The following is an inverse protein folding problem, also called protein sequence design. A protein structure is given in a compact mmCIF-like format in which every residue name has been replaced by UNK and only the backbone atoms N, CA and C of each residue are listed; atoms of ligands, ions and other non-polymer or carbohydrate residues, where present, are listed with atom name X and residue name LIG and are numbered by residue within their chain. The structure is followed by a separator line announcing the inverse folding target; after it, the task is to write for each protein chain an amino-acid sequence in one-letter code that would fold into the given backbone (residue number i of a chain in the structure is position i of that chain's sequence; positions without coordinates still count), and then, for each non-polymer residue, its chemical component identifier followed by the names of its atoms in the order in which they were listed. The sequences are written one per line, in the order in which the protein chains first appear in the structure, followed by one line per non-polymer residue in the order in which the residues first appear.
data_IF_974617181764
#
_entry.id   IF_974617181764
#
_cell.length_a   1.000
_cell.length_b   1.000
_cell.length_c   1.000
_cell.angle_alpha   90.00
_cell.angle_beta   90.00
_cell.angle_gamma   90.00
#
_symmetry.space_group_name_H-M   'P 1'
#
loop_
_entity.id
_entity.type
_entity.pdbx_description
1 polymer ?
#
# COMPACT_ATOMS: atom_id res chain seq x y z
N UNK A 1 4.91 -11.96 -7.46
CA UNK A 1 3.74 -12.76 -6.37
C UNK A 1 2.68 -12.61 -7.02
N UNK A 2 2.13 -13.55 -6.19
CA UNK A 2 0.61 -13.90 -7.08
C UNK A 2 -0.24 -14.51 -6.16
N UNK A 3 -0.22 -13.93 -4.68
CA UNK A 3 -1.07 -13.97 -3.86
C UNK A 3 -1.38 -12.30 -3.16
N UNK A 4 -2.97 -11.94 -3.65
CA UNK A 4 -3.09 -10.45 -3.34
C UNK A 4 -2.75 -10.16 -1.72
N UNK A 5 -3.20 -11.54 -1.29
CA UNK A 5 -3.15 -11.01 0.36
C UNK A 5 -1.66 -10.98 1.35
N UNK A 6 -1.07 -11.80 0.25
CA UNK A 6 0.33 -11.60 0.44
C UNK A 6 0.98 -10.27 0.48
N UNK A 7 0.74 -9.71 -0.98
CA UNK A 7 0.98 -8.32 -1.18
C UNK A 7 0.47 -7.51 -0.49
N UNK A 8 -0.92 -7.50 0.21
CA UNK A 8 -1.19 -6.95 1.08
C UNK A 8 -0.12 -6.53 2.22
N UNK A 9 0.15 -7.74 2.87
CA UNK A 9 0.77 -8.20 3.94
C UNK A 9 2.11 -7.14 4.23
N UNK A 10 2.96 -6.99 2.88
CA UNK A 10 4.00 -7.02 2.62
C UNK A 10 3.84 -5.24 2.19
N UNK A 11 2.57 -4.50 2.31
CA UNK A 11 2.54 -2.91 2.73
C UNK A 11 1.88 -2.84 3.74
N UNK A 12 1.75 -3.69 4.37
CA UNK A 12 1.51 -3.33 6.08
C UNK A 12 2.62 -3.21 6.88
N UNK A 13 3.51 -4.06 6.28
CA UNK A 13 4.89 -4.35 6.73
C UNK A 13 5.73 -2.90 6.36
N UNK A 14 5.62 -2.53 5.47
CA UNK A 14 6.27 -1.66 4.84
C UNK A 14 5.80 -0.09 5.58
N UNK A 15 4.36 -0.40 5.31
CA UNK A 15 4.21 1.09 6.56
C UNK A 15 4.36 1.09 7.79
N UNK A 16 4.81 -0.12 8.87
CA UNK A 16 4.97 -0.10 9.63
C UNK A 16 6.54 0.69 9.74
N UNK A 17 7.19 -0.10 8.77
CA UNK A 17 9.32 0.50 8.68
C UNK A 17 9.00 2.29 8.28
N UNK A 18 7.86 2.32 7.23
CA UNK A 18 8.05 4.07 7.22
C UNK A 18 7.62 4.83 8.28
N UNK A 19 7.04 4.11 9.32
CA UNK A 19 7.08 4.89 10.61
C UNK A 19 8.19 5.25 11.63
N UNK A 20 9.28 4.25 11.00
CA UNK A 20 10.59 3.95 12.02
C UNK A 20 11.74 4.47 11.13
N UNK A 21 11.64 4.58 9.84
CA UNK A 21 12.34 4.85 8.90
C UNK A 21 13.45 6.54 9.48
N UNK A 22 14.76 6.47 9.61
CA UNK A 22 15.90 7.07 10.26
C UNK A 22 16.70 7.88 9.11
N UNK A 23 17.17 6.83 8.00
CA UNK A 23 18.05 7.31 7.40
C UNK A 23 17.18 7.54 6.12
N UNK A 24 17.83 8.41 4.48
CA UNK A 24 17.73 8.59 3.16
C UNK A 24 17.63 6.80 2.05
N UNK A 25 18.01 5.92 3.02
CA UNK A 25 18.11 4.69 2.51
C UNK A 25 17.50 3.94 2.52
N UNK A 26 16.88 3.92 3.94
CA UNK A 26 15.67 3.08 4.19
C UNK A 26 14.41 3.34 3.59
N UNK A 27 13.89 4.61 3.64
CA UNK A 27 12.84 5.49 2.58
C UNK A 27 13.02 5.24 1.30
N UNK A 28 14.11 5.53 0.42
CA UNK A 28 14.13 4.87 -0.51
C UNK A 28 13.77 3.28 -0.54
N UNK A 29 14.27 2.56 0.28
CA UNK A 29 14.34 1.00 -0.42
C UNK A 29 12.75 1.03 -0.07
N UNK A 30 11.81 1.68 1.22
CA UNK A 30 10.31 1.69 1.27
C UNK A 30 9.52 2.38 0.02
N UNK A 31 10.54 2.96 -0.27
CA UNK A 31 9.63 3.72 -2.07
C UNK A 31 9.80 2.89 -2.89
N UNK A 32 10.75 2.06 -3.09
CA UNK A 32 11.39 1.22 -3.94
C UNK A 32 10.22 -0.07 -4.02
N UNK A 33 9.96 -0.62 -2.96
CA UNK A 33 9.13 -1.79 -2.55
C UNK A 33 7.97 -1.58 -2.94
N UNK A 34 7.41 -0.37 -2.32
CA UNK A 34 5.59 0.05 -2.51
C UNK A 34 5.77 -0.30 -3.84
N UNK A 35 6.09 0.57 -4.36
CA UNK A 35 6.48 0.60 -6.18
C UNK A 35 6.58 -0.69 -6.87
N UNK A 36 7.35 -1.37 -6.80
CA UNK A 36 7.31 -2.62 -7.04
C UNK A 36 6.12 -3.79 -6.81
N UNK A 37 5.61 -3.51 -5.78
CA UNK A 37 4.05 -4.68 -5.35
C UNK A 37 2.82 -3.71 -6.02
N UNK A 38 2.84 -2.37 -5.86
CA UNK A 38 1.85 -1.91 -6.60
C UNK A 38 2.20 -2.34 -8.36
N UNK A 39 3.00 -2.38 -8.93
CA UNK A 39 3.46 -2.65 -10.26
C UNK A 39 2.94 -4.42 -10.50
N UNK A 40 2.61 -4.95 -9.24
CA UNK A 40 2.23 -6.38 -9.44
C UNK A 40 0.58 -6.51 -9.26
N UNK A 41 0.24 -5.24 -8.82
CA UNK A 41 -0.86 -5.28 -8.37
C UNK A 41 -1.81 -4.88 -10.08
N UNK A 42 -1.12 -3.43 -10.72
CA UNK A 42 -1.53 -3.09 -11.53
C UNK A 42 -1.77 -4.32 -12.94
N UNK A 43 -0.59 -5.77 -12.84
CA UNK A 43 -0.68 -6.75 -13.91
C UNK A 43 -1.90 -7.35 -13.89
N UNK A 44 -2.20 -7.40 -12.68
CA UNK A 44 -4.14 -7.91 -12.39
C UNK A 44 -5.17 -7.05 -12.12
N UNK A 45 -5.39 -5.94 -12.64
CA UNK A 45 -6.12 -5.38 -12.28
C UNK A 45 -7.60 -5.02 -12.68
N UNK A 46 -7.35 -5.91 -13.62
CA UNK A 46 -8.90 -6.64 -14.47
C UNK A 46 -9.68 -7.74 -13.38
N UNK A 47 -8.76 -8.23 -12.57
CA UNK A 47 -9.70 -9.17 -11.97
C UNK A 47 -9.99 -7.98 -10.44
N UNK A 48 -10.19 -6.88 -10.36
CA UNK A 48 -10.17 -6.22 -9.47
C UNK A 48 -11.03 -5.10 -9.94
N UNK A 49 -12.26 -4.72 -8.93
CA UNK A 49 -12.95 -3.65 -8.89
C UNK A 49 -12.20 -2.11 -8.75
N UNK A 50 -13.14 -1.20 -9.45
CA UNK A 50 -12.25 0.13 -9.26
C UNK A 50 -12.62 0.55 -7.96
N UNK A 51 -12.74 0.26 -7.01
CA UNK A 51 -12.89 0.44 -5.82
C UNK A 51 -12.17 -0.04 -4.62
N UNK A 52 -11.28 -1.49 -5.00
CA UNK A 52 -10.30 -1.93 -4.67
C UNK A 52 -8.92 -1.48 -5.07
N UNK A 53 -8.97 -1.03 -6.51
CA UNK A 53 -7.96 -0.45 -7.19
C UNK A 53 -7.71 1.10 -6.37
N UNK A 54 -8.61 1.60 -6.06
CA UNK A 54 -8.72 2.99 -5.28
C UNK A 54 -7.87 2.96 -3.70
N UNK A 55 -8.40 2.16 -3.15
CA UNK A 55 -7.65 1.50 -1.94
C UNK A 55 -6.18 1.29 -2.02
N UNK A 56 -5.80 0.64 -2.74
CA UNK A 56 -4.63 0.48 -3.17
C UNK A 56 -3.86 1.27 -3.79
N UNK A 57 -4.07 2.24 -4.77
CA UNK A 57 -3.44 3.17 -4.72
C UNK A 57 -3.45 4.26 -4.03
N UNK A 58 -4.41 4.88 -3.23
CA UNK A 58 -4.22 5.71 -2.16
C UNK A 58 -3.36 5.29 -0.45
N UNK A 59 -3.43 3.76 -0.41
CA UNK A 59 -2.71 3.03 0.60
C UNK A 59 -0.72 2.48 0.23
N UNK A 60 -0.61 2.95 -1.11
CA UNK A 60 0.85 2.93 -2.26
C UNK A 60 1.05 4.70 -1.94
N UNK A 61 0.19 5.58 -2.28
CA UNK A 61 0.53 6.96 -2.20
C UNK A 61 1.01 7.27 -1.13
N UNK A 62 -0.15 7.08 0.03
CA UNK A 62 0.63 7.48 1.55
C UNK A 62 1.74 6.84 2.27
N UNK A 63 2.00 5.82 1.95
CA UNK A 63 3.45 4.96 2.37
C UNK A 63 4.08 5.79 1.54
N UNK A 64 4.65 5.73 0.39
CA UNK A 64 5.32 7.17 -0.23
C UNK A 64 5.75 8.20 0.00
N UNK A 65 4.63 9.08 0.44
CA UNK A 65 4.56 10.68 0.88
C UNK A 65 5.28 10.37 2.13
N UNK A 66 5.07 9.41 2.74
CA UNK A 66 5.23 8.97 4.41
C UNK A 66 7.20 8.68 4.40
N UNK A 67 7.42 8.16 3.63
CA UNK A 67 8.78 8.55 3.42
C UNK A 67 9.65 9.68 2.82
N UNK A 68 8.79 10.94 2.49
CA UNK A 68 9.38 11.44 1.55
C UNK A 68 9.49 11.94 0.00
N UNK A 69 8.92 10.80 -0.37
CA UNK A 69 8.85 10.59 -2.09
C UNK A 69 7.86 10.77 -3.05
N UNK A 70 6.92 11.18 -2.48
CA UNK A 70 5.67 11.70 -3.26
C UNK A 70 4.77 12.95 -2.42
N UNK A 71 3.56 13.80 -3.10
CA UNK A 71 3.41 14.69 -2.16
C UNK A 71 2.82 14.70 -1.82
N UNK A 72 3.10 15.28 -0.10
CA UNK A 72 2.36 14.85 0.79
C UNK A 72 1.06 16.10 0.92
N UNK A 73 0.74 16.68 0.68
CA UNK A 73 -0.37 18.10 0.52
C UNK A 73 -0.32 18.66 1.77
N UNK A 74 0.84 18.87 2.30
CA UNK A 74 0.87 19.93 4.03
C UNK A 74 0.45 18.84 4.89
N UNK A 75 0.56 17.25 4.75
CA UNK A 75 0.21 16.57 6.18
C UNK A 75 1.56 15.55 6.15
N UNK A 76 1.54 15.65 7.79
CA UNK A 76 2.87 14.56 8.27
C UNK A 76 2.50 13.52 7.59
N UNK A 77 4.19 12.89 8.25
CA UNK A 77 4.86 11.41 7.76
C UNK A 77 3.59 10.15 8.30
N UNK A 78 3.39 10.92 9.92
CA UNK A 78 2.43 9.97 11.05
C UNK A 78 0.97 9.92 10.05
N UNK A 79 0.48 11.52 9.87
CA UNK A 79 -0.86 11.24 9.18
C UNK A 79 -1.13 9.94 7.85
N UNK A 80 0.18 10.34 7.37
CA UNK A 80 0.49 9.20 5.75
C UNK A 80 0.49 7.85 6.23
N UNK A 81 1.15 7.60 7.05
CA UNK A 81 1.42 6.14 7.64
C UNK A 81 -0.05 5.74 8.52
N UNK A 82 -1.17 6.80 8.94
CA UNK A 82 -2.60 6.25 9.65
C UNK A 82 -3.39 6.22 8.29
N UNK A 83 -3.06 6.58 7.45
CA UNK A 83 -3.81 6.53 6.27
C UNK A 83 -3.36 5.56 5.29
N UNK A 84 -2.16 5.21 5.33
CA UNK A 84 -2.08 4.08 4.76
C UNK A 84 -2.80 2.38 5.40
N UNK A 85 -2.35 2.82 6.97
CA UNK A 85 -3.19 1.70 7.79
C UNK A 85 -4.49 1.53 7.36
N UNK A 86 -5.36 2.72 7.45
CA UNK A 86 -6.41 2.74 6.80
C UNK A 86 -6.68 2.06 5.84
N UNK A 87 -6.67 2.55 4.64
CA UNK A 87 -6.69 1.91 3.24
C UNK A 87 -6.35 0.36 3.06
N UNK A 88 -5.30 0.03 3.58
CA UNK A 88 -5.01 -1.60 3.66
C UNK A 88 -5.54 -2.17 4.42
N UNK A 89 -6.63 -1.97 5.73
CA UNK A 89 -7.30 -2.85 6.24
C UNK A 89 -8.42 -2.86 5.33
N UNK A 90 -9.24 -1.95 4.81
CA UNK A 90 -10.35 -1.94 3.96
C UNK A 90 -9.78 -2.91 2.64
N UNK A 91 -8.72 -2.21 1.74
CA UNK A 91 -8.37 -3.77 0.44
C UNK A 91 -8.11 -5.13 1.35
N UNK A 92 -7.69 -5.10 2.50
CA UNK A 92 -8.01 -6.58 2.83
C UNK A 92 -9.27 -7.32 2.97
N UNK A 93 -10.25 -6.47 3.81
CA UNK A 93 -11.48 -6.71 4.01
C UNK A 93 -12.34 -7.44 2.37
N UNK A 94 -12.35 -5.99 1.28
CA UNK A 94 -12.41 -6.44 -0.31
C UNK A 94 -11.74 -7.88 -1.05
N UNK A 95 -10.48 -7.90 -0.40
CA UNK A 95 -9.83 -9.03 -1.48
C UNK A 95 -10.31 -10.73 -0.55
N UNK A 96 -10.50 -10.22 0.30
CA UNK A 96 -11.12 -11.63 1.23
C UNK A 96 -12.50 -12.05 0.75
N UNK A 97 -13.32 -10.96 0.65
CA UNK A 97 -14.58 -11.42 0.06
C UNK A 97 -15.03 -11.53 -1.13
N UNK A 98 -14.26 -11.12 -1.79
CA UNK A 98 -14.15 -11.30 -3.30
C UNK A 98 -13.70 -12.59 -3.08
N UNK A 99 -13.05 -13.42 -2.57
CA UNK A 99 -12.36 -14.50 -2.69
C UNK A 99 -13.19 -15.53 -2.37
N UNK A 100 -14.32 -15.50 -1.12
CA UNK A 100 -15.50 -16.24 -0.73
C UNK A 100 -16.22 -16.49 -1.66
N UNK A 101 -16.67 -14.78 -2.37
CA UNK A 101 -17.36 -15.26 -3.78
C UNK A 101 -17.00 -16.02 -5.28
N UNK A 102 -16.28 -16.07 -5.05
CA UNK A 102 -15.28 -16.67 -6.57
C UNK A 102 -15.22 -18.39 -5.83
N UNK A 103 -15.49 -18.91 -4.46
CA UNK A 103 -15.87 -20.06 -4.17
C UNK A 103 -17.25 -20.55 -3.82
#
# INVERSE_FOLDING_TARGET
MNDQLLMVDRLEELTDLASEADNGFERAAIYAATQAIKTQFDAIEHDLNVYTLEKLSSACWSIRAAVGYDITNDHSADQHVSWARGQLSVLRDLIQESKLQKQ
#
